data_IF_705402591265
#
_entry.id   IF_705402591265
#
_cell.length_a   1.000
_cell.length_b   1.000
_cell.length_c   1.000
_cell.angle_alpha   90.00
_cell.angle_beta   90.00
_cell.angle_gamma   90.00
#
_symmetry.space_group_name_H-M   'P 1'
#
loop_
_entity.id
_entity.type
_entity.pdbx_description
1 polymer ?
#
# COMPACT_ATOMS: atom_id res chain seq x y z
N UNK A 1 -23.34 -33.14 -9.98
CA UNK A 1 -22.07 -34.20 -10.96
C UNK A 1 -22.39 -35.24 -9.63
N UNK A 2 -22.65 -36.55 -10.42
CA UNK A 2 -22.69 -37.52 -9.21
C UNK A 2 -20.93 -38.33 -8.82
N UNK A 3 -20.56 -38.58 -7.91
CA UNK A 3 -19.24 -38.40 -6.51
C UNK A 3 -18.32 -39.96 -7.65
N UNK A 4 -19.47 -40.22 -8.41
CA UNK A 4 -18.10 -41.22 -9.72
C UNK A 4 -17.65 -40.69 -10.81
N UNK A 5 -18.09 -39.36 -11.13
CA UNK A 5 -17.35 -38.65 -12.12
C UNK A 5 -16.10 -37.59 -11.30
N UNK A 6 -16.58 -37.12 -9.90
CA UNK A 6 -15.50 -36.81 -8.80
C UNK A 6 -14.13 -37.51 -8.98
N UNK A 7 -14.64 -38.99 -8.84
CA UNK A 7 -13.27 -40.02 -8.25
C UNK A 7 -13.07 -40.16 -9.60
N UNK A 8 -13.41 -40.32 -10.79
CA UNK A 8 -13.16 -40.42 -12.10
C UNK A 8 -11.78 -39.07 -12.39
N UNK A 9 -12.28 -38.24 -11.93
CA UNK A 9 -11.19 -37.29 -12.08
C UNK A 9 -9.86 -37.04 -11.31
N UNK A 10 -10.26 -37.40 -10.11
CA UNK A 10 -9.44 -38.01 -9.13
C UNK A 10 -8.69 -38.97 -9.30
N UNK A 11 -9.01 -39.94 -9.94
CA UNK A 11 -7.87 -41.22 -10.52
C UNK A 11 -6.80 -40.58 -11.58
N UNK A 12 -7.50 -39.87 -12.39
CA UNK A 12 -6.75 -39.51 -14.03
C UNK A 12 -6.25 -38.30 -13.43
N UNK A 13 -6.39 -37.72 -12.55
CA UNK A 13 -5.31 -36.82 -11.88
C UNK A 13 -4.28 -37.15 -11.02
N UNK A 14 -4.31 -37.78 -10.35
CA UNK A 14 -3.27 -39.05 -9.83
C UNK A 14 -2.49 -39.96 -10.72
N UNK A 15 -3.11 -40.06 -11.94
CA UNK A 15 -2.23 -40.95 -13.04
C UNK A 15 -1.56 -39.96 -13.84
N UNK A 16 -1.62 -38.66 -14.22
CA UNK A 16 -1.70 -38.30 -15.39
C UNK A 16 -0.43 -36.80 -14.50
N UNK A 17 -1.01 -36.67 -13.39
CA UNK A 17 -0.35 -34.80 -12.47
C UNK A 17 -1.58 -33.93 -12.85
N UNK A 18 -1.91 -33.74 -13.59
CA UNK A 18 -2.90 -32.73 -14.15
C UNK A 18 -4.44 -32.76 -12.68
N UNK A 19 -3.78 -31.55 -12.02
CA UNK A 19 -4.73 -31.64 -11.14
C UNK A 19 -5.91 -30.72 -11.22
N UNK A 20 -5.90 -29.44 -12.44
CA UNK A 20 -6.77 -27.95 -12.41
C UNK A 20 -8.20 -28.97 -12.63
N UNK A 21 -8.12 -30.11 -13.70
CA UNK A 21 -9.38 -30.46 -14.38
C UNK A 21 -10.32 -30.74 -13.04
N UNK A 22 -9.62 -31.55 -11.90
CA UNK A 22 -10.21 -32.31 -10.90
C UNK A 22 -10.63 -31.31 -9.67
N UNK A 23 -10.00 -30.16 -9.32
CA UNK A 23 -10.17 -29.07 -8.36
C UNK A 23 -11.33 -28.14 -8.75
N UNK A 24 -11.48 -28.14 -10.79
CA UNK A 24 -12.79 -27.29 -10.69
C UNK A 24 -14.04 -28.35 -11.01
N UNK A 25 -13.75 -29.39 -11.04
CA UNK A 25 -15.21 -30.67 -10.60
C UNK A 25 -15.50 -30.52 -9.45
N UNK A 26 -14.83 -30.48 -8.38
CA UNK A 26 -14.80 -30.61 -7.05
C UNK A 26 -15.37 -29.43 -6.64
N UNK A 27 -14.87 -27.76 -6.85
CA UNK A 27 -16.11 -26.78 -6.88
C UNK A 27 -17.34 -27.11 -7.25
N UNK A 28 -17.64 -27.38 -8.89
CA UNK A 28 -19.13 -27.78 -9.34
C UNK A 28 -19.59 -28.29 -8.37
N UNK A 29 -19.18 -28.97 -7.59
CA UNK A 29 -19.70 -30.28 -6.93
C UNK A 29 -20.33 -29.47 -4.92
N UNK A 30 -19.19 -28.25 -5.08
CA UNK A 30 -19.59 -27.79 -3.64
C UNK A 30 -18.64 -28.86 -2.60
N UNK A 31 -17.77 -29.65 -3.10
CA UNK A 31 -17.10 -29.98 -2.30
C UNK A 31 -16.12 -28.62 -1.87
N UNK A 32 -15.53 -29.15 -0.18
CA UNK A 32 -15.14 -27.93 0.52
C UNK A 32 -12.96 -28.55 -0.20
N UNK A 33 -12.61 -27.60 -0.32
CA UNK A 33 -10.89 -27.37 -1.51
C UNK A 33 -10.27 -28.64 0.05
N UNK A 34 -10.56 -28.06 1.16
CA UNK A 34 -9.95 -29.19 2.49
C UNK A 34 -10.08 -30.18 2.24
N UNK A 35 -11.29 -31.20 1.91
CA UNK A 35 -11.54 -32.47 1.56
C UNK A 35 -10.65 -32.46 0.36
N UNK A 36 -10.57 -31.84 -1.01
CA UNK A 36 -9.89 -32.07 -2.26
C UNK A 36 -8.53 -32.30 -2.22
N UNK A 37 -7.89 -31.46 -1.18
CA UNK A 37 -6.27 -31.64 -0.39
C UNK A 37 -6.15 -32.23 0.03
N UNK A 38 -7.11 -33.53 1.04
CA UNK A 38 -6.89 -34.72 1.54
C UNK A 38 -6.78 -35.70 0.67
N UNK A 39 -7.90 -35.71 -0.04
CA UNK A 39 -7.85 -36.61 -1.11
C UNK A 39 -6.80 -36.97 -2.37
N UNK A 40 -6.28 -35.29 -2.67
CA UNK A 40 -5.04 -35.53 -3.20
C UNK A 40 -4.03 -35.84 -2.82
N UNK A 41 -3.44 -35.92 -1.43
CA UNK A 41 -2.61 -36.21 -0.62
C UNK A 41 -1.63 -34.92 -0.84
N UNK A 42 -1.90 -33.94 -0.94
CA UNK A 42 -1.50 -32.69 -0.57
C UNK A 42 -0.75 -31.78 -2.00
N UNK A 43 -0.77 -32.79 -3.47
CA UNK A 43 0.16 -32.96 -4.65
C UNK A 43 -0.84 -32.05 -5.23
N UNK A 44 -1.93 -31.09 -5.42
CA UNK A 44 -2.42 -30.19 -6.36
C UNK A 44 -2.21 -28.87 -5.41
N UNK A 45 -1.22 -28.41 -4.54
CA UNK A 45 -0.84 -27.57 -3.46
C UNK A 45 -0.04 -26.50 -4.34
N UNK A 46 0.90 -26.80 -5.39
CA UNK A 46 2.07 -25.97 -6.46
C UNK A 46 1.01 -25.64 -7.19
N UNK A 47 0.14 -26.30 -7.51
CA UNK A 47 -0.83 -25.79 -8.90
C UNK A 47 -1.90 -24.29 -8.32
N UNK A 48 -2.26 -24.20 -6.98
CA UNK A 48 -3.07 -23.58 -6.57
C UNK A 48 -1.83 -22.03 -5.93
N UNK A 49 -0.92 -22.65 -5.94
CA UNK A 49 0.22 -21.64 -5.10
C UNK A 49 0.88 -20.76 -6.50
N UNK A 50 0.99 -21.21 -7.96
CA UNK A 50 1.40 -20.70 -8.72
C UNK A 50 0.01 -19.85 -9.69
N UNK A 51 -1.47 -20.52 -9.52
CA UNK A 51 -2.66 -19.99 -9.99
C UNK A 51 -3.13 -19.11 -8.58
N UNK A 52 -2.87 -18.36 -7.82
CA UNK A 52 -4.10 -18.26 -6.99
C UNK A 52 -5.03 -17.28 -7.56
N UNK A 53 -5.96 -17.22 -8.17
CA UNK A 53 -6.63 -16.44 -9.23
C UNK A 53 -7.96 -17.59 -8.86
N UNK A 54 -7.29 -18.92 -8.77
CA UNK A 54 -8.00 -20.02 -8.55
C UNK A 54 -8.88 -19.83 -6.65
N UNK A 55 -8.06 -19.59 -6.22
CA UNK A 55 -8.91 -19.34 -4.84
C UNK A 55 -9.72 -18.30 -4.83
N UNK A 56 -9.71 -17.23 -5.67
CA UNK A 56 -10.31 -16.03 -5.65
C UNK A 56 -12.08 -16.46 -5.74
N UNK A 57 -12.12 -17.55 -6.76
CA UNK A 57 -13.93 -18.07 -6.63
C UNK A 57 -13.93 -19.30 -5.08
N UNK A 58 -13.39 -19.35 -4.59
CA UNK A 58 -13.43 -20.42 -3.73
C UNK A 58 -13.29 -19.50 -2.12
N UNK A 59 -14.54 -19.03 -1.68
CA UNK A 59 -14.54 -18.27 -0.17
C UNK A 59 -13.77 -17.54 0.75
N UNK A 60 -13.44 -16.34 0.59
CA UNK A 60 -12.61 -15.34 0.84
C UNK A 60 -11.67 -15.95 2.66
N UNK A 61 -12.42 -16.74 3.13
CA UNK A 61 -12.21 -16.99 4.54
C UNK A 61 -10.77 -18.33 4.06
N UNK A 62 -10.87 -19.17 3.11
CA UNK A 62 -9.98 -20.10 2.55
C UNK A 62 -8.82 -19.19 2.09
N UNK A 63 -9.12 -18.29 1.13
CA UNK A 63 -7.79 -16.90 0.76
C UNK A 63 -7.14 -17.12 2.06
N UNK A 64 -7.75 -16.40 3.00
CA UNK A 64 -7.32 -15.68 3.63
C UNK A 64 -6.42 -16.50 4.66
N UNK A 65 -6.96 -17.31 5.13
CA UNK A 65 -6.30 -18.89 5.67
C UNK A 65 -4.95 -18.96 4.91
N UNK A 66 -5.34 -19.94 3.78
CA UNK A 66 -3.98 -20.39 2.63
C UNK A 66 -2.68 -19.29 2.31
N UNK A 67 -3.43 -17.79 2.26
CA UNK A 67 -2.11 -16.82 2.20
C UNK A 67 -1.40 -16.32 3.80
N UNK A 68 -1.94 -16.64 4.81
CA UNK A 68 -1.33 -16.74 6.05
C UNK A 68 -0.40 -18.04 6.40
N UNK A 69 -1.09 -19.18 6.01
CA UNK A 69 -0.06 -20.46 6.05
C UNK A 69 1.10 -20.11 4.79
N UNK A 70 0.91 -19.88 3.77
CA UNK A 70 1.85 -19.41 2.94
C UNK A 70 3.11 -18.77 3.27
N UNK A 71 2.87 -17.80 4.04
CA UNK A 71 3.79 -17.03 4.81
C UNK A 71 4.02 -17.55 5.81
N UNK A 72 3.77 -18.19 6.56
CA UNK A 72 4.44 -19.40 7.34
C UNK A 72 5.76 -20.16 6.94
N UNK A 73 4.93 -21.17 5.92
CA UNK A 73 5.70 -21.98 5.09
C UNK A 73 6.95 -21.71 4.48
N UNK A 74 6.95 -20.24 4.13
CA UNK A 74 8.05 -19.30 3.44
C UNK A 74 9.22 -19.49 4.32
N UNK A 75 9.43 -19.45 5.59
CA UNK A 75 10.20 -19.58 6.42
C UNK A 75 10.74 -21.02 6.59
N UNK A 76 10.42 -22.13 6.29
CA UNK A 76 11.01 -23.35 6.06
C UNK A 76 12.02 -23.50 5.25
N UNK A 77 12.84 -24.87 5.57
CA UNK A 77 13.83 -24.53 4.39
C UNK A 77 14.13 -25.96 3.54
N UNK A 78 12.55 -26.86 3.32
CA UNK A 78 12.75 -28.20 2.35
C UNK A 78 11.68 -28.32 2.31
N UNK A 79 11.32 -29.08 1.64
CA UNK A 79 9.66 -29.69 1.05
C UNK A 79 9.08 -30.41 1.74
N UNK A 80 9.36 -31.14 2.20
CA UNK A 80 9.16 -32.36 3.22
C UNK A 80 8.48 -31.36 4.97
N UNK A 81 9.27 -30.62 5.24
CA UNK A 81 9.18 -29.30 5.91
C UNK A 81 7.53 -28.74 5.99
N UNK A 82 7.55 -28.09 4.46
CA UNK A 82 6.62 -27.77 4.03
C UNK A 82 5.10 -28.54 4.29
N UNK A 83 5.22 -29.86 3.42
CA UNK A 83 4.26 -31.18 3.78
C UNK A 83 4.18 -31.24 5.39
N UNK A 84 4.78 -31.32 6.04
CA UNK A 84 4.82 -32.12 7.88
C UNK A 84 4.04 -31.05 8.39
N UNK A 85 4.51 -29.70 8.28
CA UNK A 85 3.77 -28.35 8.35
C UNK A 85 2.03 -28.47 8.03
N UNK A 86 2.31 -28.55 6.83
CA UNK A 86 0.71 -28.94 6.17
C UNK A 86 -0.38 -30.04 6.76
N UNK A 87 0.83 -31.54 7.03
CA UNK A 87 -0.01 -32.50 7.59
C UNK A 87 -0.51 -31.68 9.45
N UNK A 88 0.08 -30.85 9.93
CA UNK A 88 -0.21 -30.73 11.57
C UNK A 88 -1.54 -30.09 11.19
N UNK A 89 -0.79 -28.64 10.50
CA UNK A 89 -2.18 -27.37 10.26
C UNK A 89 -3.58 -27.92 9.83
N UNK A 90 -3.77 -29.55 9.51
CA UNK A 90 -5.16 -29.71 8.78
C UNK A 90 -5.73 -30.98 10.10
N UNK A 91 -4.90 -30.60 11.03
CA UNK A 91 -5.63 -32.06 12.51
C UNK A 91 -4.92 -33.27 12.33
N UNK A 92 -4.28 -33.95 11.61
CA UNK A 92 -3.81 -35.03 11.25
C UNK A 92 -2.36 -35.50 11.94
N UNK A 93 -2.47 -35.64 13.40
CA UNK A 93 -1.19 -35.43 14.48
C UNK A 93 -0.27 -36.69 14.27
N UNK A 94 -1.22 -38.16 13.90
CA UNK A 94 -0.46 -39.78 13.54
C UNK A 94 0.21 -39.62 12.28
N UNK A 95 -0.33 -38.85 11.28
CA UNK A 95 0.50 -39.03 10.11
C UNK A 95 1.83 -38.04 10.41
N UNK A 96 1.84 -36.67 10.97
CA UNK A 96 2.83 -36.45 11.22
C UNK A 96 4.16 -36.63 12.23
N UNK A 97 3.60 -37.83 12.88
CA UNK A 97 4.68 -37.94 14.09
C UNK A 97 5.10 -39.63 13.59
N UNK A 98 4.59 -40.54 12.93
CA UNK A 98 5.40 -41.38 11.96
C UNK A 98 6.64 -40.93 10.87
N UNK A 99 6.76 -39.25 10.70
CA UNK A 99 7.41 -39.07 9.84
C UNK A 99 9.02 -38.51 10.29
N UNK A 100 8.25 -38.02 11.89
CA UNK A 100 9.29 -37.07 12.46
C UNK A 100 10.37 -38.00 13.29
N UNK A 101 10.48 -39.64 13.39
CA UNK A 101 10.99 -40.83 14.04
C UNK A 101 12.72 -40.94 13.73
N UNK A 102 13.23 -39.98 12.49
CA UNK A 102 14.40 -39.76 11.94
C UNK A 102 15.05 -38.61 11.86
N UNK A 103 15.57 -37.76 12.49
CA UNK A 103 16.54 -37.22 12.32
C UNK A 103 17.21 -36.86 13.43
N UNK A 104 18.71 -37.68 14.21
CA UNK A 104 19.06 -37.75 15.29
C UNK A 104 19.96 -36.15 15.09
N UNK A 105 20.47 -35.55 16.07
CA UNK A 105 20.83 -34.26 16.56
C UNK A 105 22.27 -33.66 15.90
N UNK A 106 23.19 -35.31 14.95
CA UNK A 106 24.22 -35.52 14.29
C UNK A 106 23.82 -34.33 12.88
N UNK A 107 22.89 -34.75 12.64
CA UNK A 107 22.47 -33.82 11.10
C UNK A 107 21.38 -32.59 11.41
N UNK A 108 21.29 -31.85 12.29
CA UNK A 108 21.45 -30.30 12.69
C UNK A 108 22.49 -29.40 12.62
N UNK A 109 23.66 -30.48 13.04
CA UNK A 109 24.77 -30.22 13.15
C UNK A 109 25.67 -30.11 12.06
N UNK A 110 25.44 -31.04 11.04
CA UNK A 110 25.79 -31.32 9.98
C UNK A 110 24.76 -30.28 8.74
N UNK A 111 23.46 -30.11 9.09
CA UNK A 111 22.69 -28.87 7.87
C UNK A 111 23.74 -27.29 8.24
N UNK A 112 23.85 -27.51 9.63
CA UNK A 112 24.24 -25.73 9.94
C UNK A 112 25.65 -25.73 9.02
N UNK A 113 26.45 -26.61 9.26
CA UNK A 113 28.14 -26.88 8.32
C UNK A 113 27.45 -26.79 6.80
N UNK A 114 26.89 -27.67 6.49
CA UNK A 114 26.06 -27.56 5.30
C UNK A 114 25.78 -25.95 4.39
N UNK A 115 24.96 -25.46 5.40
CA UNK A 115 24.85 -23.97 5.03
C UNK A 115 25.61 -23.17 5.26
N UNK A 116 26.97 -23.00 5.83
CA UNK A 116 28.32 -22.13 5.55
C UNK A 116 28.74 -22.84 4.82
N UNK A 117 28.80 -24.35 4.06
CA UNK A 117 29.19 -24.61 2.90
C UNK A 117 28.64 -23.77 1.64
N UNK A 118 27.14 -24.15 1.57
CA UNK A 118 26.23 -23.84 0.57
C UNK A 118 26.24 -22.53 0.48
N UNK A 119 26.13 -21.51 1.65
CA UNK A 119 26.61 -19.71 1.44
C UNK A 119 27.88 -19.61 0.94
N UNK A 120 29.03 -20.16 0.93
CA UNK A 120 30.31 -20.02 0.11
C UNK A 120 30.27 -20.46 -0.90
N UNK A 121 29.86 -21.74 -1.66
CA UNK A 121 29.78 -22.01 -2.98
C UNK A 121 28.84 -21.99 -3.65
N UNK A 122 27.49 -21.02 -2.87
CA UNK A 122 26.76 -20.48 -3.75
C UNK A 122 26.89 -18.46 -4.41
N UNK A 123 28.05 -18.11 -3.05
CA UNK A 123 28.59 -17.32 -3.57
C UNK A 123 29.47 -17.57 -4.68
N UNK A 124 30.21 -18.82 -4.99
CA UNK A 124 31.19 -18.92 -6.19
C UNK A 124 30.55 -19.20 -7.43
N UNK A 125 29.05 -20.04 -7.36
CA UNK A 125 28.40 -20.85 -8.36
C UNK A 125 27.59 -19.99 -8.97
N UNK A 126 27.04 -18.46 -8.77
CA UNK A 126 26.31 -17.16 -9.41
C UNK A 126 27.44 -16.53 -10.07
N UNK A 127 29.12 -16.81 -9.33
CA UNK A 127 29.91 -16.18 -10.07
C UNK A 127 30.48 -16.03 -11.55
N UNK A 128 30.45 -17.53 -11.16
CA UNK A 128 30.81 -18.41 -12.68
C UNK A 128 29.65 -18.85 -13.33
N UNK A 129 28.00 -18.71 -12.71
CA UNK A 129 27.06 -19.08 -13.89
C UNK A 129 26.52 -17.97 -14.53
N UNK A 130 26.85 -17.10 -15.45
CA UNK A 130 26.21 -16.17 -16.13
C UNK A 130 25.83 -16.97 -17.03
N UNK A 131 24.70 -17.46 -16.56
CA UNK A 131 23.58 -18.14 -17.35
C UNK A 131 23.40 -17.81 -18.45
N UNK A 132 23.91 -18.15 -19.74
CA UNK A 132 23.26 -17.30 -21.58
C UNK A 132 21.76 -16.60 -21.14
N UNK A 133 21.48 -15.63 -20.84
CA UNK A 133 20.37 -15.40 -21.35
C UNK A 133 19.85 -14.77 -20.18
N UNK A 134 20.34 -14.40 -19.04
CA UNK A 134 19.68 -13.44 -17.26
C UNK A 134 19.98 -12.16 -18.07
N UNK A 135 19.65 -11.06 -18.73
CA UNK A 135 19.65 -10.56 -18.68
C UNK A 135 20.09 -9.49 -17.37
N UNK A 136 20.36 -7.81 -17.71
CA UNK A 136 20.83 -7.27 -16.45
C UNK A 136 19.40 -7.22 -15.63
N UNK A 137 18.23 -6.80 -16.82
CA UNK A 137 16.86 -6.42 -15.93
C UNK A 137 16.40 -7.61 -14.72
N UNK A 138 16.57 -8.55 -15.47
CA UNK A 138 16.12 -9.73 -14.16
C UNK A 138 16.60 -9.56 -12.87
N UNK A 139 17.98 -9.55 -12.75
CA UNK A 139 18.57 -8.63 -11.53
C UNK A 139 18.33 -7.92 -10.91
N UNK A 140 17.92 -6.30 -11.22
CA UNK A 140 17.27 -5.20 -11.04
C UNK A 140 16.14 -5.52 -10.66
N UNK A 141 14.96 -6.36 -11.53
CA UNK A 141 14.09 -6.73 -10.79
C UNK A 141 14.15 -7.64 -9.29
N UNK A 142 14.95 -8.36 -9.15
CA UNK A 142 14.93 -9.27 -8.02
C UNK A 142 15.44 -8.47 -6.59
N UNK A 143 16.61 -7.24 -7.04
CA UNK A 143 16.78 -6.48 -6.16
C UNK A 143 15.81 -5.39 -5.74
N UNK A 144 15.21 -4.68 -6.72
CA UNK A 144 13.96 -4.15 -6.32
C UNK A 144 12.95 -4.82 -5.69
N UNK A 145 12.26 -6.02 -5.72
CA UNK A 145 11.77 -7.08 -4.78
C UNK A 145 12.36 -7.32 -3.27
N UNK A 146 13.63 -7.65 -3.43
CA UNK A 146 13.86 -7.68 -2.41
C UNK A 146 14.26 -6.72 -1.40
N UNK A 147 14.05 -5.16 -2.27
CA UNK A 147 14.57 -3.74 -1.17
C UNK A 147 13.29 -3.42 -0.33
N UNK A 148 12.57 -4.10 -1.20
CA UNK A 148 10.55 -4.15 -0.87
C UNK A 148 10.13 -4.77 0.25
N UNK A 149 11.13 -6.19 0.44
CA UNK A 149 11.15 -6.92 1.35
C UNK A 149 12.16 -6.84 2.84
N UNK A 150 12.60 -5.42 2.46
CA UNK A 150 13.68 -4.78 3.68
C UNK A 150 15.02 -5.64 3.60
N UNK A 151 15.21 -6.58 2.47
CA UNK A 151 16.65 -7.62 2.69
C UNK A 151 17.58 -6.71 1.47
N UNK A 152 18.19 -5.70 2.24
CA UNK A 152 18.89 -4.98 1.53
C UNK A 152 20.63 -5.22 1.36
N UNK A 153 20.61 -6.23 2.23
CA UNK A 153 21.70 -7.22 1.99
C UNK A 153 22.06 -8.30 0.25
N UNK A 154 20.71 -8.46 0.76
CA UNK A 154 20.47 -9.36 -0.58
C UNK A 154 20.36 -8.73 -1.83
N UNK A 155 19.33 -7.57 -2.09
CA UNK A 155 19.98 -6.47 -2.89
C UNK A 155 21.05 -5.65 -3.39
N UNK A 156 21.37 -5.49 -2.13
CA UNK A 156 23.02 -5.20 -2.60
C UNK A 156 23.81 -6.28 -3.57
N UNK A 157 24.03 -7.32 -2.77
CA UNK A 157 24.89 -8.47 -3.56
C UNK A 157 23.89 -8.66 -5.14
N UNK A 158 22.74 -8.80 -5.20
CA UNK A 158 22.11 -9.09 -6.90
C UNK A 158 22.77 -7.46 -7.33
N UNK A 159 22.77 -6.07 -7.25
CA UNK A 159 23.07 -5.21 -7.69
C UNK A 159 24.56 -5.16 -7.89
N UNK A 160 25.21 -6.27 -7.31
CA UNK A 160 26.87 -6.19 -7.80
C UNK A 160 26.86 -6.83 -8.81
N UNK A 161 25.81 -8.02 -9.50
CA UNK A 161 26.03 -8.70 -10.11
C UNK A 161 25.71 -7.93 -11.88
N UNK A 162 24.89 -7.11 -11.52
CA UNK A 162 24.69 -6.18 -12.94
C UNK A 162 25.47 -4.91 -12.41
N UNK A 163 25.65 -3.98 -14.06
CA UNK A 163 25.65 -2.66 -13.76
C UNK A 163 24.43 -2.00 -13.17
N UNK A 164 24.38 -1.59 -11.93
CA UNK A 164 23.19 -1.20 -11.90
C UNK A 164 23.03 0.44 -12.35
N UNK A 165 21.91 0.73 -12.95
CA UNK A 165 21.14 1.81 -13.67
C UNK A 165 21.45 2.77 -12.25
N UNK A 166 21.42 4.38 -12.74
CA UNK A 166 21.00 5.44 -11.65
C UNK A 166 19.74 4.84 -11.36
N UNK A 167 18.70 4.85 -12.04
CA UNK A 167 17.41 4.66 -12.06
C UNK A 167 17.15 3.61 -10.45
N UNK A 168 17.49 2.72 -11.00
CA UNK A 168 17.50 1.30 -9.67
C UNK A 168 18.10 1.98 -8.66
N UNK A 169 19.11 2.18 -8.29
CA UNK A 169 19.82 3.03 -7.34
C UNK A 169 19.25 3.93 -6.65
N UNK A 170 18.36 4.85 -7.66
CA UNK A 170 17.78 6.11 -6.69
C UNK A 170 16.39 4.87 -6.59
N UNK A 171 15.87 4.31 -7.03
CA UNK A 171 14.05 3.52 -6.35
C UNK A 171 15.28 2.80 -5.31
N UNK A 172 16.11 1.87 -5.14
CA UNK A 172 16.58 1.60 -3.98
C UNK A 172 16.65 1.88 -2.56
N UNK A 173 17.10 3.06 -2.99
CA UNK A 173 17.25 4.53 -1.88
C UNK A 173 15.82 5.19 -1.67
N UNK A 174 15.12 5.53 -2.28
CA UNK A 174 13.91 5.79 -2.17
C UNK A 174 13.12 4.54 -1.40
N UNK A 175 13.10 3.16 -1.66
CA UNK A 175 12.39 2.27 -0.72
C UNK A 175 12.93 2.29 0.34
N UNK A 176 14.55 2.17 0.56
CA UNK A 176 14.91 2.10 1.94
C UNK A 176 14.75 3.10 2.42
N UNK A 177 14.67 4.87 2.23
CA UNK A 177 14.04 5.87 2.91
C UNK A 177 13.02 6.05 3.47
N UNK A 178 11.94 5.46 2.50
CA UNK A 178 10.54 5.42 2.83
C UNK A 178 10.06 3.79 4.07
N UNK A 179 11.01 2.84 4.18
CA UNK A 179 11.07 2.33 5.02
C UNK A 179 12.03 2.34 6.34
N UNK A 180 12.35 4.15 6.43
CA UNK A 180 13.19 5.03 7.41
C UNK A 180 14.52 4.23 8.00
N UNK A 181 15.28 3.29 6.70
CA UNK A 181 16.14 2.92 7.02
C UNK A 181 17.36 4.02 6.05
N UNK A 182 17.53 4.94 6.58
CA UNK A 182 18.28 6.10 5.91
C UNK A 182 19.77 5.74 5.96
N UNK A 183 20.38 4.78 6.79
CA UNK A 183 21.67 4.33 6.60
C UNK A 183 21.83 3.52 5.43
N UNK A 184 20.86 2.65 4.88
CA UNK A 184 20.77 2.17 3.31
C UNK A 184 20.39 2.45 2.36
N UNK A 185 19.47 3.91 3.03
CA UNK A 185 19.26 4.79 1.56
C UNK A 185 20.42 5.45 1.17
N UNK A 186 21.43 6.48 2.14
CA UNK A 186 22.57 6.84 2.36
C UNK A 186 23.47 5.80 0.90
N UNK A 187 23.08 4.61 1.92
CA UNK A 187 24.19 3.86 1.04
C UNK A 187 23.88 3.43 -0.62
N UNK A 188 22.96 3.57 -1.08
CA UNK A 188 22.37 3.29 -2.32
C UNK A 188 23.01 4.99 -3.19
N UNK A 189 21.80 5.57 -2.30
CA UNK A 189 21.97 7.20 -3.39
C UNK A 189 23.93 7.73 -3.13
N UNK A 190 24.79 6.95 -2.60
CA UNK A 190 25.82 7.71 -2.97
C UNK A 190 26.53 7.03 -3.96
N UNK A 191 26.34 6.39 -4.61
CA UNK A 191 26.33 6.00 -5.50
C UNK A 191 25.71 6.56 -7.08
N UNK A 192 24.50 7.52 -7.03
CA UNK A 192 23.61 8.39 -7.38
C UNK A 192 24.41 9.15 -8.14
N UNK A 193 24.35 9.52 -9.94
CA UNK A 193 24.61 10.68 -10.55
C UNK A 193 23.76 10.94 -11.07
N UNK A 194 22.97 12.79 -10.80
CA UNK A 194 23.60 13.22 -10.10
C UNK A 194 23.05 13.48 -8.65
N UNK A 195 24.43 13.15 -7.50
CA UNK A 195 24.23 12.68 -5.85
C UNK A 195 23.17 13.95 -5.31
N UNK A 196 23.42 14.92 -6.02
CA UNK A 196 23.13 16.34 -4.94
C UNK A 196 21.44 16.01 -5.38
N UNK A 197 20.75 15.26 -6.33
CA UNK A 197 19.37 15.18 -6.91
C UNK A 197 19.22 13.85 -6.30
N UNK A 198 19.80 12.86 -5.87
CA UNK A 198 19.26 11.71 -4.88
C UNK A 198 19.46 12.14 -3.46
N UNK A 199 19.95 13.25 -2.88
CA UNK A 199 19.93 13.70 -1.43
C UNK A 199 19.40 14.77 -1.65
N UNK A 200 18.46 15.18 -2.08
CA UNK A 200 17.42 16.38 -2.70
C UNK A 200 16.30 15.63 -2.20
N UNK A 201 15.76 14.30 -2.81
CA UNK A 201 14.83 13.64 -2.89
C UNK A 201 14.80 12.59 -1.38
N UNK A 202 15.97 11.94 -0.89
CA UNK A 202 16.08 11.45 0.24
C UNK A 202 15.65 12.61 1.39
N UNK A 203 15.49 14.00 1.15
CA UNK A 203 15.84 15.28 2.11
C UNK A 203 14.21 15.19 2.17
N UNK A 204 13.11 15.10 0.96
CA UNK A 204 12.19 14.98 0.70
C UNK A 204 11.25 14.08 1.38
N UNK A 205 12.05 12.50 1.45
CA UNK A 205 11.25 11.79 2.29
C UNK A 205 11.29 11.30 3.75
N UNK A 206 12.64 12.19 4.16
CA UNK A 206 12.57 12.25 5.70
C UNK A 206 11.44 13.17 5.89
N UNK A 207 11.90 14.35 5.12
CA UNK A 207 10.72 15.20 5.60
C UNK A 207 9.31 15.00 5.91
N UNK A 208 9.34 13.93 5.16
CA UNK A 208 7.56 13.71 4.83
C UNK A 208 7.21 12.45 5.67
N UNK A 209 8.34 12.02 6.43
CA UNK A 209 8.47 11.22 7.63
C UNK A 209 8.12 12.09 8.75
N UNK A 210 8.47 13.25 8.85
CA UNK A 210 8.71 14.19 9.54
C UNK A 210 10.37 14.20 10.29
N UNK A 211 11.12 13.12 10.00
CA UNK A 211 12.64 12.71 10.94
C UNK A 211 13.25 14.22 10.45
N UNK A 212 13.50 15.17 11.58
CA UNK A 212 14.36 16.30 11.71
C UNK A 212 15.74 16.08 11.44
N UNK A 213 16.44 15.40 12.46
CA UNK A 213 17.33 15.38 11.94
C UNK A 213 18.23 14.14 11.00
N UNK A 214 17.44 13.97 10.39
CA UNK A 214 17.53 12.96 8.74
C UNK A 214 18.14 14.04 7.68
N UNK A 215 16.64 14.99 8.23
CA UNK A 215 16.30 15.73 7.03
C UNK A 215 17.25 16.86 7.07
N UNK A 216 18.23 17.18 8.20
CA UNK A 216 18.71 17.95 7.93
C UNK A 216 20.22 17.45 7.50
N UNK A 217 20.89 16.26 7.78
CA UNK A 217 21.83 15.43 7.70
C UNK A 217 21.88 15.43 6.22
N UNK A 218 20.93 14.88 5.48
CA UNK A 218 20.92 15.08 3.81
C UNK A 218 21.02 16.40 3.06
N UNK A 219 20.17 17.60 3.67
CA UNK A 219 19.87 18.95 3.31
C UNK A 219 21.26 19.79 3.30
N UNK A 220 22.33 19.32 4.08
CA UNK A 220 23.55 19.91 4.62
C UNK A 220 24.45 18.91 3.18
N UNK A 221 24.39 18.21 2.78
CA UNK A 221 25.23 17.15 1.82
C UNK A 221 24.96 18.10 0.30
N UNK A 222 23.52 18.90 0.50
CA UNK A 222 22.79 19.26 -1.14
C UNK A 222 23.37 20.74 -0.93
N UNK A 223 24.63 21.22 -0.63
CA UNK A 223 25.61 22.61 -0.62
C UNK A 223 24.85 24.07 -1.93
N UNK A 224 24.32 23.25 -3.01
CA UNK A 224 23.55 24.59 -3.51
C UNK A 224 21.96 24.37 -3.49
N UNK A 225 21.58 23.27 -3.51
CA UNK A 225 19.89 23.05 -3.64
C UNK A 225 19.57 23.34 -1.79
N UNK A 226 20.18 24.06 -1.34
CA UNK A 226 20.04 24.26 0.29
C UNK A 226 18.85 25.54 0.07
N UNK A 227 18.53 26.32 -0.99
CA UNK A 227 17.36 26.96 -0.43
C UNK A 227 16.01 26.67 -1.15
N UNK A 228 15.85 25.61 -2.25
CA UNK A 228 14.87 24.21 -2.24
C UNK A 228 14.78 23.47 -1.44
N UNK A 229 16.32 22.85 -0.47
CA UNK A 229 15.78 22.28 0.78
C UNK A 229 14.81 22.76 2.34
N UNK A 230 15.62 24.22 2.10
CA UNK A 230 15.02 25.27 3.10
C UNK A 230 13.39 24.93 3.38
N UNK A 231 12.47 24.85 2.28
CA UNK A 231 10.84 24.49 2.53
C UNK A 231 10.70 23.64 2.95
N UNK A 232 11.62 22.26 2.57
CA UNK A 232 11.11 20.91 3.71
C UNK A 232 11.71 20.98 4.87
N UNK A 233 12.84 21.61 5.19
CA UNK A 233 13.38 21.82 6.45
C UNK A 233 12.61 22.65 7.31
N UNK A 234 11.61 24.00 6.97
CA UNK A 234 10.42 24.59 7.15
C UNK A 234 9.12 23.63 7.84
N UNK A 235 8.85 23.38 6.63
CA UNK A 235 7.73 22.04 7.16
C UNK A 235 8.17 21.15 8.28
N UNK A 236 9.71 20.88 8.49
CA UNK A 236 9.61 19.95 8.99
C UNK A 236 9.14 20.13 10.60
N UNK A 237 10.48 21.73 10.77
CA UNK A 237 9.77 22.13 12.00
C UNK A 237 8.88 22.70 12.48
N UNK A 238 8.28 23.42 11.46
CA UNK A 238 6.45 23.63 11.87
C UNK A 238 6.17 22.16 12.37
N UNK A 239 6.45 20.78 11.67
CA UNK A 239 5.54 19.64 12.19
C UNK A 239 6.06 19.24 14.07
N UNK A 240 7.16 19.69 14.38
CA UNK A 240 8.02 19.76 15.31
C UNK A 240 7.34 20.76 16.57
N UNK A 241 6.58 21.71 15.83
CA UNK A 241 6.27 22.70 16.57
C UNK A 241 7.16 24.07 17.14
N UNK A 242 8.37 23.68 16.49
CA UNK A 242 9.34 25.16 16.55
C UNK A 242 9.03 26.35 15.32
N UNK A 243 8.00 26.76 15.38
CA UNK A 243 7.66 27.57 14.93
C UNK A 243 8.66 28.96 14.26
N UNK A 244 8.81 29.48 14.94
CA UNK A 244 10.08 30.76 14.75
C UNK A 244 11.42 30.50 13.74
N UNK A 245 12.09 29.29 14.17
CA UNK A 245 13.06 28.51 13.44
C UNK A 245 12.15 28.10 11.96
N UNK A 246 11.03 27.39 12.31
CA UNK A 246 10.69 27.40 10.57
C UNK A 246 10.50 28.48 10.04
N UNK A 247 9.55 29.72 10.43
CA UNK A 247 9.65 31.07 10.00
C UNK A 247 10.95 31.21 9.04
N UNK A 248 12.26 31.16 9.61
CA UNK A 248 13.31 32.10 9.69
C UNK A 248 13.80 30.64 8.70
N UNK A 249 13.65 30.04 8.30
CA UNK A 249 13.74 29.09 6.83
C UNK A 249 12.57 29.46 5.84
N UNK A 250 11.41 29.28 5.80
CA UNK A 250 10.71 29.43 5.17
C UNK A 250 10.77 31.06 4.26
N UNK A 251 11.01 31.99 4.67
CA UNK A 251 11.74 33.59 4.51
C UNK A 251 13.02 33.23 3.91
N UNK A 252 13.80 32.59 3.44
CA UNK A 252 15.09 32.26 3.35
C UNK A 252 14.87 31.44 2.39
N UNK A 253 13.98 30.76 1.57
CA UNK A 253 13.73 29.61 0.90
C UNK A 253 13.72 30.55 -0.14
N UNK A 254 13.60 29.72 -1.79
CA UNK A 254 13.30 30.01 -2.88
C UNK A 254 12.08 30.36 -3.36
N UNK A 255 11.11 29.89 -2.62
CA UNK A 255 9.83 30.06 -2.65
C UNK A 255 9.38 30.32 -1.56
N UNK A 256 8.98 31.19 -0.55
CA UNK A 256 8.14 31.89 0.63
C UNK A 256 7.08 30.93 0.21
N UNK A 257 5.98 31.04 -0.57
CA UNK A 257 4.87 30.88 -0.74
C UNK A 257 4.63 29.46 -0.54
N UNK A 258 5.28 28.38 -1.34
CA UNK A 258 5.44 26.94 -1.27
C UNK A 258 6.02 26.54 0.26
N UNK A 259 6.82 27.29 0.57
CA UNK A 259 7.54 27.18 2.14
C UNK A 259 6.04 27.18 3.26
N UNK A 260 5.44 28.08 3.22
CA UNK A 260 4.10 28.48 3.95
C UNK A 260 3.31 27.61 3.83
N UNK A 261 2.95 27.23 2.54
CA UNK A 261 2.12 25.93 2.35
C UNK A 261 2.47 24.74 2.82
N UNK A 262 3.64 23.94 2.77
CA UNK A 262 4.13 23.33 3.64
C UNK A 262 4.08 23.03 4.82
N UNK A 263 4.76 24.47 5.52
CA UNK A 263 4.35 24.41 7.07
C UNK A 263 2.47 24.19 7.39
N UNK A 264 1.98 24.85 6.22
CA UNK A 264 0.65 25.02 6.70
C UNK A 264 0.19 23.53 7.28
N UNK A 265 0.12 22.60 6.29
CA UNK A 265 0.24 21.42 6.26
C UNK A 265 0.81 20.96 7.26
N UNK A 266 2.00 20.95 7.65
CA UNK A 266 2.77 20.09 8.93
C UNK A 266 1.77 20.67 10.33
N UNK A 267 1.39 21.86 9.94
CA UNK A 267 0.35 22.05 11.01
C UNK A 267 -0.71 21.35 11.40
N UNK A 268 -1.40 21.44 10.12
CA UNK A 268 -3.19 20.52 9.99
C UNK A 268 -2.36 19.65 10.45
N UNK A 269 -1.89 18.71 10.47
CA UNK A 269 -1.08 17.14 10.23
C UNK A 269 -1.13 17.16 11.98
N UNK A 270 -0.87 17.62 12.60
CA UNK A 270 -0.68 17.64 14.06
C UNK A 270 -2.04 18.58 14.85
N UNK A 271 -2.82 19.16 13.79
CA UNK A 271 -4.38 19.47 14.41
C UNK A 271 -4.07 20.55 14.56
N UNK A 272 -3.37 21.41 14.42
CA UNK A 272 -3.15 23.06 14.53
C UNK A 272 -3.62 23.47 13.58
N UNK A 273 -4.96 23.93 13.15
CA UNK A 273 -5.70 24.63 12.00
C UNK A 273 -5.40 25.92 12.50
N UNK A 274 -5.68 26.14 13.17
CA UNK A 274 -5.66 28.01 13.63
C UNK A 274 -4.22 28.25 12.89
N UNK A 275 -2.83 27.67 13.42
CA UNK A 275 -1.57 28.18 12.75
C UNK A 275 -1.41 27.48 11.42
N UNK A 276 -2.34 27.14 10.51
CA UNK A 276 -2.35 26.56 9.48
C UNK A 276 -2.89 27.59 8.83
N UNK A 277 -4.44 27.89 9.35
CA UNK A 277 -4.78 28.98 8.46
C UNK A 277 -3.88 30.66 8.53
N UNK A 278 -3.44 30.77 9.64
CA UNK A 278 -2.65 32.04 9.31
C UNK A 278 -1.57 32.09 8.53
N UNK A 279 -0.81 31.11 8.33
CA UNK A 279 0.17 30.50 7.26
C UNK A 279 -0.07 30.21 5.93
N UNK A 280 -1.35 29.88 5.89
CA UNK A 280 -2.18 30.32 4.34
C UNK A 280 -2.70 31.76 4.10
N UNK A 281 -3.04 32.28 5.18
CA UNK A 281 -3.06 34.07 4.63
C UNK A 281 -1.86 34.81 4.69
N UNK A 282 -0.67 33.97 4.61
CA UNK A 282 0.74 34.58 4.33
C UNK A 282 1.50 34.19 3.02
N UNK A 283 0.54 33.46 2.38
CA UNK A 283 0.90 33.32 1.16
C UNK A 283 0.24 34.22 -0.15
N UNK A 284 0.74 34.94 -0.76
CA UNK A 284 1.06 35.82 -1.97
C UNK A 284 -0.28 35.18 -3.25
N UNK A 285 0.23 33.91 -3.78
CA UNK A 285 0.01 33.53 -4.71
C UNK A 285 -1.38 32.24 -4.97
N UNK A 286 -2.27 32.65 -5.35
CA UNK A 286 -4.11 31.92 -5.23
C UNK A 286 -3.38 30.84 -5.54
N UNK A 287 -2.95 29.62 -6.56
CA UNK A 287 -2.37 28.42 -6.51
C UNK A 287 -1.69 27.66 -5.28
N UNK A 288 -1.01 28.46 -4.49
CA UNK A 288 -0.57 28.01 -3.25
C UNK A 288 -1.67 28.04 -1.84
N UNK A 289 -2.48 28.85 -2.18
CA UNK A 289 -3.67 28.81 -1.37
C UNK A 289 -4.57 28.10 -1.68
N UNK A 290 -5.13 27.75 -2.83
CA UNK A 290 -6.03 26.97 -3.35
C UNK A 290 -5.56 25.33 -2.96
N UNK A 291 -4.18 25.28 -3.63
CA UNK A 291 -3.64 24.15 -2.72
C UNK A 291 -3.45 23.61 -1.35
N UNK A 292 -2.88 24.87 -0.53
CA UNK A 292 -3.02 24.89 0.48
C UNK A 292 -4.41 24.40 1.42
N UNK A 293 -5.66 25.20 0.95
CA UNK A 293 -6.63 24.79 1.69
C UNK A 293 -7.37 23.48 1.18
N UNK A 294 -7.20 23.03 -0.07
CA UNK A 294 -7.50 21.63 -0.38
C UNK A 294 -6.93 20.73 0.63
N UNK A 295 -5.49 20.58 0.80
CA UNK A 295 -4.70 19.65 1.74
C UNK A 295 -5.04 19.90 3.17
N UNK A 296 -5.45 20.68 3.75
CA UNK A 296 -5.85 20.76 5.02
C UNK A 296 -6.76 20.32 5.02
N UNK A 297 -8.17 20.98 4.43
CA UNK A 297 -9.65 20.34 4.43
C UNK A 297 -9.88 18.55 4.36
N UNK A 298 -8.78 18.02 3.55
CA UNK A 298 -8.72 16.99 3.58
C UNK A 298 -8.09 16.35 4.69
N UNK A 299 -7.01 16.85 5.30
CA UNK A 299 -5.97 16.41 6.42
C UNK A 299 -7.33 16.41 7.28
N UNK A 300 -7.83 17.88 7.65
CA UNK A 300 -8.98 17.43 8.89
C UNK A 300 -10.00 16.27 8.68
N UNK A 301 -10.40 16.00 7.66
CA UNK A 301 -11.41 15.45 7.66
C UNK A 301 -11.04 13.28 7.83
N UNK A 302 -9.46 13.03 7.65
CA UNK A 302 -8.95 12.18 7.98
C UNK A 302 -8.16 12.45 9.60
N UNK A 303 -8.41 13.22 9.87
CA UNK A 303 -8.22 13.53 11.62
C UNK A 303 -9.72 13.43 12.16
N UNK A 304 -10.96 13.16 11.59
CA UNK A 304 -12.32 13.53 11.79
C UNK A 304 -12.56 14.37 12.43
N UNK A 305 -12.42 15.55 12.09
CA UNK A 305 -12.46 17.01 12.15
C UNK A 305 -13.29 17.74 11.10
N UNK A 306 -14.03 17.87 10.74
CA UNK A 306 -15.46 18.03 9.98
C UNK A 306 -15.63 19.66 9.87
N UNK A 307 -15.35 20.11 11.05
CA UNK A 307 -15.48 21.58 11.23
C UNK A 307 -14.80 22.21 10.88
N UNK A 308 -13.94 21.61 10.93
CA UNK A 308 -12.48 22.38 10.77
C UNK A 308 -11.92 22.83 9.18
N UNK A 309 -12.58 21.26 8.03
CA UNK A 309 -12.51 21.20 7.05
C UNK A 309 -13.74 22.28 6.17
N UNK A 310 -14.28 22.67 7.05
CA UNK A 310 -15.41 23.44 6.76
C UNK A 310 -14.71 25.16 6.96
N UNK A 311 -14.08 25.44 7.58
CA UNK A 311 -13.23 27.08 7.48
C UNK A 311 -12.66 26.94 6.04
N UNK A 312 -12.01 25.91 5.32
CA UNK A 312 -11.17 25.94 4.29
C UNK A 312 -11.45 25.78 3.26
N UNK A 313 -13.27 25.26 3.03
CA UNK A 313 -13.43 25.25 1.59
C UNK A 313 -14.23 26.30 1.27
N UNK A 314 -14.37 27.12 1.60
CA UNK A 314 -14.82 28.57 1.44
C UNK A 314 -13.88 29.31 0.35
N UNK A 315 -12.73 29.16 0.45
CA UNK A 315 -11.20 29.67 -0.23
C UNK A 315 -11.36 28.73 -1.96
N UNK A 316 -11.90 27.40 -1.45
CA UNK A 316 -11.77 26.68 -3.02
C UNK A 316 -12.83 27.04 -3.73
N UNK A 317 -14.02 28.03 -3.57
CA UNK A 317 -15.05 28.08 -4.48
C UNK A 317 -14.41 28.92 -5.58
N UNK A 318 -13.74 29.58 -5.82
CA UNK A 318 -12.96 30.49 -7.00
C UNK A 318 -12.61 29.08 -7.78
N UNK A 319 -12.16 28.11 -7.68
CA UNK A 319 -11.78 26.80 -8.31
C UNK A 319 -12.86 25.73 -8.16
N UNK A 320 -14.05 26.13 -9.17
CA UNK A 320 -15.23 25.09 -9.01
C UNK A 320 -14.96 23.32 -8.80
N UNK A 321 -14.15 23.39 -10.25
CA UNK A 321 -13.06 21.74 -10.09
C UNK A 321 -12.44 21.01 -8.72
N UNK A 322 -11.91 22.30 -8.57
CA UNK A 322 -10.82 22.13 -7.09
C UNK A 322 -11.52 21.82 -5.90
N UNK A 323 -12.90 22.33 -5.84
CA UNK A 323 -13.66 22.72 -4.80
C UNK A 323 -14.49 20.69 -5.30
N UNK A 324 -15.17 20.78 -6.19
CA UNK A 324 -15.55 19.50 -6.22
C UNK A 324 -15.24 18.05 -5.33
N UNK A 325 -13.60 18.03 -6.62
CA UNK A 325 -12.48 17.48 -6.00
C UNK A 325 -12.45 17.15 -4.46
N UNK A 326 -12.33 18.10 -3.76
CA UNK A 326 -11.84 18.75 -2.03
C UNK A 326 -13.26 17.93 -1.50
N UNK A 327 -14.93 18.29 -2.03
CA UNK A 327 -15.78 17.61 -1.68
C UNK A 327 -15.98 16.18 -1.50
N UNK A 328 -15.28 15.40 -2.89
CA UNK A 328 -15.43 14.13 -3.14
C UNK A 328 -14.06 13.17 -2.24
N UNK A 329 -12.53 14.25 -1.89
CA UNK A 329 -11.99 13.72 -1.09
C UNK A 329 -12.14 13.68 0.43
N UNK A 330 -13.12 14.61 0.56
CA UNK A 330 -13.66 14.47 2.45
C UNK A 330 -14.62 13.46 2.55
N UNK A 331 -15.14 13.42 1.61
CA UNK A 331 -16.72 12.37 1.29
C UNK A 331 -15.88 10.86 1.68
N UNK A 332 -14.90 10.29 0.83
CA UNK A 332 -14.21 9.27 1.43
C UNK A 332 -13.43 9.16 2.49
N UNK A 333 -12.68 9.85 2.65
CA UNK A 333 -12.23 9.50 4.14
C UNK A 333 -13.42 9.60 5.49
N UNK A 334 -14.87 10.38 5.28
CA UNK A 334 -15.65 10.10 6.05
C UNK A 334 -15.89 8.46 5.66
N UNK A 335 -16.20 8.06 4.87
CA UNK A 335 -16.77 6.45 3.91
C UNK A 335 -15.97 5.92 4.61
N UNK A 336 -14.04 5.86 4.87
CA UNK A 336 -13.13 5.33 5.58
C UNK A 336 -13.66 5.08 6.83
N UNK A 337 -13.53 6.38 7.30
CA UNK A 337 -13.64 6.41 8.82
C UNK A 337 -15.25 5.93 9.60
N UNK A 338 -16.20 5.55 8.44
CA UNK A 338 -17.54 5.07 9.09
C UNK A 338 -18.03 6.01 9.49
N UNK A 339 -18.04 7.26 9.32
CA UNK A 339 -18.59 8.77 9.90
C UNK A 339 -19.82 8.64 8.24
N UNK A 340 -20.49 7.72 8.33
CA UNK A 340 -21.46 8.24 7.24
C UNK A 340 -22.44 8.97 7.09
N UNK A 341 -22.85 9.49 8.25
CA UNK A 341 -23.82 10.74 8.77
C UNK A 341 -23.01 12.11 8.20
N UNK A 342 -21.69 11.97 7.69
CA UNK A 342 -20.96 13.27 7.39
C UNK A 342 -21.31 13.76 5.54
N UNK A 343 -21.14 12.09 5.24
CA UNK A 343 -20.99 12.09 3.90
C UNK A 343 -21.60 13.18 2.86
N UNK A 344 -23.02 13.05 3.07
CA UNK A 344 -24.08 14.21 2.63
C UNK A 344 -23.71 15.61 2.68
N UNK A 345 -23.27 16.04 3.76
CA UNK A 345 -23.01 17.24 3.63
C UNK A 345 -21.70 17.12 2.94
N UNK A 346 -20.94 16.34 2.21
CA UNK A 346 -19.66 16.78 1.42
C UNK A 346 -19.35 16.35 0.17
N UNK A 347 -21.05 16.21 -0.12
CA UNK A 347 -21.18 15.28 -1.39
C UNK A 347 -21.26 16.21 -2.65
N UNK A 348 -20.39 16.37 -3.91
CA UNK A 348 -20.40 17.49 -5.06
C UNK A 348 -22.24 17.69 -5.49
N UNK A 349 -22.45 18.46 -5.97
CA UNK A 349 -23.45 18.16 -6.93
C UNK A 349 -23.92 17.67 -8.06
N UNK A 350 -24.13 16.86 -7.78
CA UNK A 350 -24.50 15.79 -9.66
C UNK A 350 -24.53 16.84 -10.53
N UNK A 351 -23.44 17.15 -10.95
CA UNK A 351 -22.70 17.48 -12.27
C UNK A 351 -21.70 16.48 -13.18
N UNK A 352 -20.41 16.62 -12.32
CA UNK A 352 -19.06 16.43 -13.20
C UNK A 352 -18.77 14.78 -12.85
N UNK A 353 -19.58 14.26 -11.63
CA UNK A 353 -19.04 13.01 -11.04
C UNK A 353 -19.97 12.19 -10.39
N UNK A 354 -21.07 12.67 -11.23
CA UNK A 354 -22.22 11.94 -10.65
C UNK A 354 -22.76 10.50 -10.04
N UNK A 355 -21.49 9.90 -11.12
CA UNK A 355 -21.59 8.26 -10.37
C UNK A 355 -20.69 8.12 -9.38
N UNK A 356 -19.74 8.47 -8.73
CA UNK A 356 -18.90 8.44 -7.25
C UNK A 356 -19.58 8.80 -6.75
N UNK A 357 -20.49 10.42 -6.46
CA UNK A 357 -20.99 11.19 -5.87
C UNK A 357 -22.44 9.73 -5.10
N UNK A 358 -22.97 9.94 -5.81
CA UNK A 358 -24.17 8.56 -5.69
C UNK A 358 -24.01 7.33 -5.29
N UNK A 359 -22.83 6.59 -5.50
CA UNK A 359 -22.49 5.69 -5.15
C UNK A 359 -22.21 5.50 -3.50
N UNK A 360 -20.97 6.92 -3.15
CA UNK A 360 -20.97 7.54 -1.90
C UNK A 360 -22.03 7.46 -1.11
N UNK A 361 -23.28 8.38 -1.30
CA UNK A 361 -24.51 8.66 -1.00
C UNK A 361 -25.45 7.14 -0.41
N UNK A 362 -25.40 6.43 -1.42
CA UNK A 362 -26.11 4.86 -1.20
C UNK A 362 -25.29 3.84 -0.26
N UNK A 363 -23.97 3.95 -0.42
CA UNK A 363 -23.44 3.11 0.45
C UNK A 363 -23.44 3.88 1.83
N UNK A 364 -23.54 5.54 2.19
CA UNK A 364 -23.69 5.58 3.29
C UNK A 364 -25.17 5.16 4.17
N UNK A 365 -26.27 5.21 2.94
CA UNK A 365 -27.47 5.15 3.56
C UNK A 365 -27.28 3.58 3.70
N UNK A 366 -27.32 2.85 2.97
CA UNK A 366 -27.16 1.50 3.38
C UNK A 366 -26.68 0.50 4.60
N UNK A 367 -25.77 1.45 5.43
CA UNK A 367 -24.92 1.49 6.21
C UNK A 367 -25.35 2.02 7.47
N UNK A 368 -26.23 3.42 7.10
CA UNK A 368 -27.26 3.61 7.75
C UNK A 368 -28.21 3.05 8.23
N UNK A 369 -28.85 2.01 7.70
CA UNK A 369 -30.03 0.88 7.53
C UNK A 369 -30.72 1.88 6.76
N UNK A 370 -31.05 2.43 6.20
CA UNK A 370 -31.83 3.41 4.68
C UNK A 370 -31.60 2.77 3.76
N UNK A 371 -32.50 1.59 3.79
CA UNK A 371 -31.94 0.51 2.29
C UNK A 371 -32.76 0.70 1.15
N UNK A 372 -34.23 1.07 1.21
CA UNK A 372 -34.86 1.51 0.10
C UNK A 372 -34.08 2.95 -0.34
N UNK A 373 -33.71 3.92 0.45
CA UNK A 373 -32.82 5.17 -0.37
C UNK A 373 -31.87 4.81 -0.78
N UNK A 374 -30.81 4.12 -0.33
CA UNK A 374 -29.98 3.66 -1.11
C UNK A 374 -30.05 2.75 -2.56
N UNK A 375 -30.90 1.56 -2.26
CA UNK A 375 -31.53 1.28 -3.61
C UNK A 375 -32.51 2.36 -4.52
N UNK A 376 -32.99 3.51 -4.61
CA UNK A 376 -33.31 4.49 -5.03
C UNK A 376 -32.05 4.93 -6.09
N UNK A 377 -31.13 5.47 -4.87
CA UNK A 377 -29.88 5.91 -4.93
C UNK A 377 -28.89 5.65 -6.26
N UNK A 378 -29.13 3.94 -5.76
CA UNK A 378 -28.54 2.92 -7.30
C UNK A 378 -29.27 3.09 -7.94
N UNK A 379 -30.26 2.81 -8.14
CA UNK A 379 -31.56 3.32 -9.27
C UNK A 379 -31.03 4.28 -10.26
N UNK A 380 -30.56 5.48 -9.52
CA UNK A 380 -31.09 6.77 -9.65
C UNK A 380 -29.42 6.64 -10.03
N UNK A 381 -28.67 6.26 -10.39
CA UNK A 381 -27.32 5.85 -11.43
C UNK A 381 -27.46 5.33 -12.36
N UNK A 382 -28.28 4.32 -12.72
CA UNK A 382 -28.46 3.75 -14.03
C UNK A 382 -29.14 4.17 -14.94
N UNK A 383 -30.19 5.14 -14.94
CA UNK A 383 -30.50 6.40 -15.75
C UNK A 383 -30.47 7.71 -15.58
N UNK A 384 -29.73 7.90 -16.27
CA UNK A 384 -29.56 9.74 -16.62
C UNK A 384 -29.81 10.12 -16.58
N UNK A 385 -31.18 9.90 -17.76
CA UNK A 385 -31.87 11.00 -17.96
C UNK A 385 -33.31 11.31 -17.07
N UNK A 386 -33.47 10.48 -16.21
CA UNK A 386 -34.51 10.89 -14.77
C UNK A 386 -33.91 12.31 -13.84
N UNK A 387 -34.72 13.14 -14.36
CA UNK A 387 -34.25 14.46 -14.00
C UNK A 387 -33.84 14.90 -12.84
N UNK A 388 -33.12 16.22 -13.06
CA UNK A 388 -32.55 17.11 -12.00
C UNK A 388 -33.75 17.51 -10.76
N UNK A 389 -35.56 17.10 -11.22
CA UNK A 389 -36.37 18.26 -10.03
C UNK A 389 -36.63 17.28 -9.11
N UNK A 390 -36.10 15.77 -8.72
CA UNK A 390 -35.85 15.26 -7.66
C UNK A 390 -35.32 15.76 -6.32
N UNK A 391 -34.21 15.93 -6.63
CA UNK A 391 -32.78 15.91 -5.56
C UNK A 391 -33.16 17.24 -4.99
N UNK A 392 -33.38 18.40 -5.53
CA UNK A 392 -33.41 19.56 -4.87
C UNK A 392 -35.21 19.50 -3.83
N UNK A 393 -35.93 19.06 -4.60
CA UNK A 393 -37.51 18.66 -3.61
C UNK A 393 -36.71 17.54 -2.38
N UNK A 394 -35.87 16.75 -2.70
CA UNK A 394 -35.48 15.42 -2.18
C UNK A 394 -34.25 16.14 -0.85
N UNK A 395 -33.64 17.03 -1.24
CA UNK A 395 -33.02 17.73 -0.34
C UNK A 395 -33.47 19.29 1.08
N UNK A 396 -34.59 19.39 0.02
CA UNK A 396 -35.28 19.91 1.06
C UNK A 396 -36.12 19.21 2.14
N UNK A 397 -36.52 17.64 1.65
CA UNK A 397 -37.16 16.96 2.88
C UNK A 397 -36.19 16.59 3.99
N UNK A 398 -35.03 16.22 3.47
CA UNK A 398 -34.16 16.10 4.47
C UNK A 398 -33.56 16.89 5.13
N UNK A 399 -33.64 18.31 5.02
CA UNK A 399 -33.70 19.59 5.77
C UNK A 399 -34.75 19.81 7.14
N UNK A 400 -36.26 19.39 6.51
CA UNK A 400 -37.21 19.55 7.35
C UNK A 400 -37.54 18.52 8.34
N UNK A 401 -36.55 17.44 8.11
CA UNK A 401 -36.73 16.18 9.42
C UNK A 401 -35.77 16.22 10.86
N UNK A 402 -35.05 17.40 10.67
CA UNK A 402 -34.68 17.97 11.70
C UNK A 402 -34.67 19.32 12.72
#
# INVERSE_FOLDING_TARGET
MSDERLRAQLRKAKETGEWMPYLVAVQRTGVSIEEALKESGGAAIPLIRDNPEILYVLNCKVHEQAMDWMGKAAKLPSESAIICATYAALGMEDAANNFLIIIPDEFQQQARNQMAIDAEQNNHQEFANRIPGQTDSTFELRAHAAAENRNYLRAKQLIRLCRPSPSLLMSLARIAAENTDYDQAESFAANVNPLEQAYLELTEIASSNGDLETTLAFSEKTSHLIRKARMQIAAVYAHHQEYQTAQAFAQNSSNPDEAHMRMAQACASKKDYKKAGRLVNKIKQAEFILTACHKIAVLAAQNKDYDQTHIFLPSLREDPTLFEMTLCAISNEAAKNKDYAKIPFFCPRPGTNRTLTLGCIANAQLRNGDISIALHTVESMQNPQAQSTSYCDFARELKGAR
#
